data_IF_462423441605
#
_entry.id   IF_462423441605
#
_cell.length_a   1.000
_cell.length_b   1.000
_cell.length_c   1.000
_cell.angle_alpha   90.00
_cell.angle_beta   90.00
_cell.angle_gamma   90.00
#
_symmetry.space_group_name_H-M   'P 1'
#
loop_
_entity.id
_entity.type
_entity.pdbx_description
1 polymer ?
#
# COMPACT_ATOMS: atom_id res chain seq x y z
N UNK A 1 34.27 9.36 6.85
CA UNK A 1 33.00 8.69 6.49
C UNK A 1 32.14 8.83 7.48
N UNK A 2 30.65 8.86 7.45
CA UNK A 2 29.57 9.33 7.67
C UNK A 2 29.30 8.94 9.19
N UNK A 3 29.45 8.89 10.21
CA UNK A 3 28.98 8.25 11.08
C UNK A 3 27.21 8.37 11.43
N UNK A 4 26.89 6.49 11.40
CA UNK A 4 25.28 6.63 11.38
C UNK A 4 24.35 7.63 12.51
N UNK A 5 23.84 8.62 12.02
CA UNK A 5 23.08 9.36 12.57
C UNK A 5 21.77 8.55 13.03
N UNK A 6 21.76 8.37 14.68
CA UNK A 6 20.69 8.67 15.30
C UNK A 6 19.38 9.34 14.66
N UNK A 7 19.39 10.68 14.52
CA UNK A 7 18.27 11.23 13.63
C UNK A 7 18.01 11.16 12.71
N UNK A 8 18.64 10.10 12.01
CA UNK A 8 17.75 9.56 10.79
C UNK A 8 17.00 8.63 10.55
N UNK A 9 16.80 8.30 11.71
CA UNK A 9 16.02 6.35 12.25
C UNK A 9 14.30 7.52 12.20
N UNK A 10 13.84 6.60 11.08
CA UNK A 10 11.88 6.67 10.87
C UNK A 10 11.61 6.06 12.29
N UNK A 11 10.64 6.90 12.94
CA UNK A 11 10.32 6.75 14.05
C UNK A 11 8.79 7.23 13.90
N UNK A 12 7.62 6.27 14.31
CA UNK A 12 6.24 6.49 14.23
C UNK A 12 5.23 6.12 13.38
N UNK A 13 4.24 6.10 13.30
CA UNK A 13 3.02 5.43 12.31
C UNK A 13 2.94 6.30 10.98
N UNK A 14 2.16 5.75 10.22
CA UNK A 14 1.92 7.20 9.05
C UNK A 14 0.50 6.78 8.67
N UNK A 15 -0.40 7.59 8.09
CA UNK A 15 -1.28 7.46 7.39
C UNK A 15 -1.33 7.10 6.21
N UNK A 16 -2.56 6.23 6.03
CA UNK A 16 -2.41 5.49 5.32
C UNK A 16 -3.73 6.19 4.18
N UNK A 17 -3.71 6.37 2.86
CA UNK A 17 -5.03 6.85 2.07
C UNK A 17 -4.97 6.09 0.51
N UNK A 18 -5.91 6.33 -0.34
CA UNK A 18 -6.08 5.42 -1.06
C UNK A 18 -6.69 6.42 -2.25
N UNK A 19 -7.28 6.07 -3.20
CA UNK A 19 -7.19 7.17 -4.65
C UNK A 19 -8.09 6.23 -5.63
N UNK A 20 -8.66 6.83 -6.68
CA UNK A 20 -9.03 6.04 -7.83
C UNK A 20 -7.99 6.37 -8.65
N UNK A 21 -7.77 5.43 -9.53
CA UNK A 21 -6.20 5.24 -10.74
C UNK A 21 -6.19 6.58 -11.45
N UNK A 22 -5.15 6.55 -11.35
CA UNK A 22 -4.99 8.15 -12.63
C UNK A 22 -5.06 9.45 -11.54
N UNK A 23 -5.17 9.63 -10.31
CA UNK A 23 -5.27 10.77 -9.46
C UNK A 23 -4.05 11.20 -9.47
N UNK A 24 -4.05 12.45 -8.95
CA UNK A 24 -3.07 13.55 -8.94
C UNK A 24 -2.17 13.16 -7.59
N UNK A 25 -0.37 12.42 -7.78
CA UNK A 25 0.45 12.21 -7.14
C UNK A 25 0.47 13.60 -6.40
N UNK A 26 1.07 13.32 -5.25
CA UNK A 26 2.00 14.41 -4.32
C UNK A 26 3.29 14.73 -5.01
N UNK A 27 3.50 15.96 -5.24
CA UNK A 27 4.70 16.57 -5.51
C UNK A 27 6.12 16.43 -4.06
N UNK A 28 5.68 16.96 -3.22
CA UNK A 28 6.26 17.37 -2.31
C UNK A 28 5.89 16.83 -0.55
N UNK A 29 6.28 17.64 -0.38
CA UNK A 29 5.77 16.66 1.17
C UNK A 29 4.88 18.26 2.32
N UNK A 30 4.87 18.83 1.70
CA UNK A 30 4.18 20.04 2.23
C UNK A 30 3.17 20.48 2.00
N UNK A 31 2.75 20.41 0.44
CA UNK A 31 1.14 20.98 -0.30
C UNK A 31 0.71 19.48 -0.07
N UNK A 32 -0.88 19.83 0.75
CA UNK A 32 -1.71 18.72 0.62
C UNK A 32 -2.18 17.91 -0.27
N UNK A 33 -2.41 16.94 0.08
CA UNK A 33 -2.87 15.73 -0.83
C UNK A 33 -4.30 16.21 -1.93
N UNK A 34 -4.10 15.80 -2.65
CA UNK A 34 -5.42 15.88 -3.70
C UNK A 34 -6.50 15.51 -2.96
N UNK A 35 -7.79 16.37 -3.04
CA UNK A 35 -9.12 15.56 -2.58
C UNK A 35 -9.41 14.31 -2.77
N UNK A 36 -8.99 13.49 -4.05
CA UNK A 36 -9.63 12.34 -4.88
C UNK A 36 -8.65 11.19 -3.72
N UNK A 37 -7.73 11.79 -2.78
CA UNK A 37 -7.10 10.93 -1.75
C UNK A 37 -7.78 10.61 -0.30
N UNK A 38 -9.06 9.59 -0.44
CA UNK A 38 -9.15 9.33 1.34
C UNK A 38 -8.43 9.23 2.19
N UNK A 39 -8.62 9.40 3.38
CA UNK A 39 -8.08 9.07 4.57
C UNK A 39 -8.62 7.11 5.13
N UNK A 40 -7.58 6.55 5.48
CA UNK A 40 -8.14 5.13 5.20
C UNK A 40 -8.33 4.61 7.30
N UNK A 41 -7.64 5.85 7.84
CA UNK A 41 -8.06 5.98 9.30
C UNK A 41 -6.53 4.94 10.13
N UNK A 42 -7.08 4.88 11.30
CA UNK A 42 -5.79 3.95 12.00
C UNK A 42 -5.71 2.60 11.57
N UNK A 43 -4.27 2.22 11.55
CA UNK A 43 -4.23 0.44 11.74
C UNK A 43 -3.30 0.30 12.97
N UNK A 44 -3.73 -0.87 12.98
CA UNK A 44 -3.18 -1.75 14.00
C UNK A 44 -2.08 -2.32 14.43
N UNK A 45 -1.36 -2.00 13.48
CA UNK A 45 0.30 -2.36 13.69
C UNK A 45 1.05 -2.48 12.51
N UNK A 46 0.40 -0.76 12.08
CA UNK A 46 1.29 -0.19 11.22
C UNK A 46 1.09 -0.75 9.84
N UNK A 47 2.16 -0.10 8.36
CA UNK A 47 1.79 -0.62 7.21
C UNK A 47 3.06 -1.26 6.85
N UNK A 48 3.25 -2.63 6.02
CA UNK A 48 4.16 -3.42 5.68
C UNK A 48 4.14 -3.62 4.25
N UNK A 49 5.44 -2.82 3.56
CA UNK A 49 5.70 -2.72 2.54
C UNK A 49 6.91 -4.13 2.44
N UNK A 50 6.64 -4.71 0.90
CA UNK A 50 7.54 -5.81 0.56
C UNK A 50 7.88 -6.21 -0.83
N UNK A 51 9.21 -6.10 -0.96
CA UNK A 51 10.33 -6.20 -2.27
C UNK A 51 10.41 -6.83 -2.21
N UNK A 52 10.07 -8.57 -3.40
CA UNK A 52 11.01 -9.70 -3.67
C UNK A 52 11.32 -10.00 -4.91
N UNK A 53 12.20 -10.44 -4.95
CA UNK A 53 13.12 -10.27 -6.60
C UNK A 53 12.73 -12.00 -6.43
N UNK A 54 12.25 -12.89 -7.28
CA UNK A 54 12.49 -14.29 -8.25
C UNK A 54 13.49 -14.16 -8.92
N UNK A 55 14.64 -14.90 -8.83
CA UNK A 55 15.37 -14.81 -9.64
C UNK A 55 16.25 -16.28 -10.01
N UNK A 56 16.26 -16.76 -11.81
CA UNK A 56 16.85 -17.79 -11.83
C UNK A 56 18.19 -17.80 -11.85
N UNK A 57 19.15 -18.67 -11.50
CA UNK A 57 20.35 -19.28 -12.27
C UNK A 57 20.63 -19.46 -13.46
N UNK A 58 21.20 -18.85 -14.87
CA UNK A 58 21.37 -19.31 -16.09
C UNK A 58 22.87 -20.52 -15.69
N UNK A 59 22.67 -21.45 -16.01
CA UNK A 59 23.74 -22.41 -15.68
C UNK A 59 24.29 -23.27 -17.17
N UNK A 60 25.41 -23.72 -17.38
CA UNK A 60 25.99 -23.99 -19.09
C UNK A 60 27.10 -25.08 -18.35
N UNK A 61 27.12 -26.36 -19.21
CA UNK A 61 27.74 -27.79 -18.86
C UNK A 61 28.89 -27.27 -18.74
N UNK A 62 29.57 -26.30 -19.23
CA UNK A 62 31.41 -26.24 -18.91
C UNK A 62 31.77 -25.41 -18.10
N UNK A 63 30.91 -25.25 -17.47
CA UNK A 63 31.56 -23.88 -15.63
C UNK A 63 30.74 -25.04 -14.68
N UNK A 64 31.28 -24.72 -13.60
CA UNK A 64 30.64 -25.65 -12.47
C UNK A 64 29.74 -24.29 -11.49
N UNK A 65 30.05 -22.92 -12.02
CA UNK A 65 29.45 -22.02 -11.08
C UNK A 65 28.15 -21.06 -12.18
N UNK A 66 27.57 -20.35 -11.43
CA UNK A 66 26.17 -19.90 -13.12
C UNK A 66 26.89 -18.94 -13.49
N UNK A 67 26.98 -18.64 -15.01
CA UNK A 67 27.19 -17.39 -15.79
C UNK A 67 26.47 -16.56 -15.11
N UNK A 68 25.23 -16.51 -15.18
CA UNK A 68 24.27 -15.19 -14.91
C UNK A 68 23.16 -15.38 -14.04
N UNK A 69 22.56 -14.49 -13.55
CA UNK A 69 21.34 -14.47 -12.40
C UNK A 69 20.43 -13.25 -13.29
N UNK A 70 19.03 -14.36 -13.83
CA UNK A 70 18.10 -13.68 -14.43
C UNK A 70 17.02 -13.44 -13.34
N UNK A 71 16.55 -11.91 -13.69
CA UNK A 71 15.13 -11.73 -12.50
C UNK A 71 13.63 -12.51 -13.33
N UNK A 72 13.64 -13.06 -13.01
CA UNK A 72 12.26 -13.85 -13.50
C UNK A 72 10.90 -12.83 -13.21
N UNK A 73 10.88 -12.36 -12.03
CA UNK A 73 9.87 -11.74 -11.47
C UNK A 73 10.16 -11.13 -10.82
N UNK A 74 9.34 -9.79 -10.48
CA UNK A 74 9.39 -9.44 -9.18
C UNK A 74 7.96 -8.57 -8.42
N UNK A 75 7.41 -9.29 -7.32
CA UNK A 75 6.12 -9.43 -6.31
C UNK A 75 6.48 -7.75 -5.52
N UNK A 76 5.51 -7.09 -5.50
CA UNK A 76 5.62 -5.91 -4.55
C UNK A 76 4.07 -5.90 -4.04
N UNK A 77 4.18 -5.79 -2.90
CA UNK A 77 3.08 -5.79 -2.01
C UNK A 77 2.85 -5.07 -0.46
N UNK A 78 2.01 -4.26 0.05
CA UNK A 78 1.47 -3.49 0.86
C UNK A 78 0.52 -4.34 1.38
N UNK A 79 0.90 -4.42 2.68
CA UNK A 79 -0.25 -4.81 3.83
C UNK A 79 -0.43 -4.05 5.00
N UNK A 80 -1.59 -3.81 5.33
CA UNK A 80 -2.47 -3.31 6.38
C UNK A 80 -3.54 -4.17 7.15
N UNK A 81 -3.69 -3.71 8.63
CA UNK A 81 -4.85 -4.07 9.49
C UNK A 81 -5.34 -2.86 9.74
N UNK A 82 -6.70 -2.71 9.17
CA UNK A 82 -7.52 -1.15 9.48
C UNK A 82 -8.83 -1.18 10.69
N UNK A 83 -8.51 -0.40 11.61
CA UNK A 83 -9.45 -0.82 12.69
C UNK A 83 -10.70 -0.28 12.37
N UNK A 84 -10.95 0.98 11.39
CA UNK A 84 -12.02 1.63 11.09
C UNK A 84 -13.30 0.84 10.13
N UNK A 85 -14.32 0.01 10.58
CA UNK A 85 -14.95 -0.60 9.61
C UNK A 85 -15.81 0.07 8.95
N UNK A 86 -15.65 1.24 8.40
CA UNK A 86 -16.34 2.00 7.32
C UNK A 86 -16.81 1.19 5.95
N UNK A 87 -18.15 1.95 5.15
CA UNK A 87 -18.64 1.05 4.14
C UNK A 87 -17.28 1.54 3.30
N UNK A 88 -16.73 2.69 3.24
CA UNK A 88 -15.74 3.14 2.50
C UNK A 88 -14.29 2.12 2.53
N UNK A 89 -14.19 1.54 3.71
CA UNK A 89 -12.86 0.91 3.80
C UNK A 89 -13.35 -0.54 3.86
N UNK A 90 -14.53 -1.02 3.33
CA UNK A 90 -15.16 -2.32 3.39
C UNK A 90 -14.69 -2.07 1.74
N UNK A 91 -14.95 -0.99 1.31
CA UNK A 91 -15.28 -0.95 -0.28
C UNK A 91 -13.98 -1.03 -0.57
N UNK A 92 -12.76 -0.47 0.13
CA UNK A 92 -11.35 -0.47 -0.24
C UNK A 92 -10.66 -1.98 -0.09
N UNK A 93 -11.27 -2.86 1.10
CA UNK A 93 -10.37 -3.68 1.53
C UNK A 93 -11.32 -5.52 0.14
N UNK A 94 -12.54 -5.14 0.07
CA UNK A 94 -13.25 -5.79 -1.63
C UNK A 94 -13.10 -5.14 -2.65
N UNK A 95 -12.10 -4.78 -2.93
CA UNK A 95 -12.32 -4.19 -4.06
C UNK A 95 -12.95 -3.40 -4.82
N UNK A 96 -14.10 -3.10 -4.24
CA UNK A 96 -15.27 -2.14 -4.78
C UNK A 96 -16.82 -2.60 -4.28
N UNK A 97 -17.07 -2.23 -4.51
CA UNK A 97 -19.23 -2.27 -3.92
C UNK A 97 -19.94 -1.49 -4.24
N UNK A 98 -21.07 -1.41 -3.68
CA UNK A 98 -22.10 0.00 -3.59
C UNK A 98 -22.30 0.41 -2.39
N UNK A 99 -22.60 1.43 -2.38
CA UNK A 99 -22.41 1.78 -0.92
C UNK A 99 -24.34 2.67 -1.43
N UNK A 100 -24.55 2.66 -0.47
CA UNK A 100 -25.87 3.34 -0.43
C UNK A 100 -26.37 3.62 0.88
N UNK A 101 -26.10 5.27 0.89
CA UNK A 101 -26.36 6.24 1.99
C UNK A 101 -27.80 6.45 1.86
N UNK A 102 -28.47 5.96 3.58
CA UNK A 102 -29.57 6.83 3.87
C UNK A 102 -29.78 7.65 4.83
N UNK A 103 -30.66 8.34 5.33
CA UNK A 103 -30.76 8.70 6.59
C UNK A 103 -30.25 8.03 7.72
N UNK A 104 -28.80 7.99 8.76
CA UNK A 104 -28.80 7.32 9.70
C UNK A 104 -28.14 5.69 9.45
N UNK A 105 -27.92 5.46 8.06
CA UNK A 105 -27.81 3.65 7.66
C UNK A 105 -27.01 4.42 6.57
N UNK A 106 -26.08 3.34 6.50
CA UNK A 106 -25.19 3.51 5.52
C UNK A 106 -25.27 1.55 4.87
N UNK A 107 -25.73 1.30 3.87
CA UNK A 107 -25.57 -0.06 3.26
C UNK A 107 -24.12 -0.23 2.44
N UNK A 108 -23.60 -1.69 2.41
CA UNK A 108 -22.76 -2.16 1.33
C UNK A 108 -22.71 -3.30 0.91
N UNK A 109 -22.72 -2.92 0.21
CA UNK A 109 -22.39 -4.02 -0.96
C UNK A 109 -21.56 -4.86 -1.72
N UNK A 110 -21.10 -5.53 -1.62
CA UNK A 110 -19.56 -6.06 -2.46
C UNK A 110 -19.98 -6.04 -3.50
N UNK A 111 -18.85 -6.09 -4.30
CA UNK A 111 -19.14 -5.98 -5.93
C UNK A 111 -19.16 -7.87 -6.46
N UNK A 112 -19.95 -7.50 -7.83
CA UNK A 112 -19.61 -8.91 -8.41
C UNK A 112 -18.24 -9.32 -8.74
N UNK A 113 -18.28 -10.55 -9.40
CA UNK A 113 -17.15 -11.11 -9.30
C UNK A 113 -16.62 -10.87 -10.92
N UNK A 114 -15.19 -10.03 -10.77
CA UNK A 114 -15.47 -9.37 -12.16
C UNK A 114 -15.44 -7.62 -12.15
N UNK A 115 -15.64 -7.13 -11.17
CA UNK A 115 -16.12 -5.51 -10.79
C UNK A 115 -15.19 -5.07 -9.72
N UNK A 116 -13.81 -6.03 -9.88
CA UNK A 116 -13.24 -5.65 -9.08
C UNK A 116 -12.26 -4.36 -9.21
N UNK A 117 -12.24 -2.95 -9.16
CA UNK A 117 -11.80 -2.08 -8.98
C UNK A 117 -10.27 -1.89 -8.91
N UNK A 118 -9.05 -1.84 -8.77
CA UNK A 118 -7.99 -1.35 -9.06
C UNK A 118 -7.97 0.10 -8.38
N UNK A 119 -7.09 0.21 -7.98
CA UNK A 119 -7.08 1.91 -6.61
C UNK A 119 -5.30 1.96 -6.44
N UNK A 120 -4.86 3.52 -6.06
CA UNK A 120 -4.17 4.07 -5.81
C UNK A 120 -3.72 3.92 -4.11
N UNK A 121 -2.40 3.23 -3.57
CA UNK A 121 -2.41 3.57 -2.05
C UNK A 121 -1.09 4.50 -1.77
N UNK A 122 -1.51 5.10 -0.68
CA UNK A 122 -0.74 6.71 -0.48
C UNK A 122 -0.47 6.29 1.10
N UNK A 123 0.89 6.52 1.57
CA UNK A 123 1.24 7.05 3.04
C UNK A 123 1.94 7.83 3.10
N UNK A 124 2.04 8.41 4.31
CA UNK A 124 2.44 9.40 4.77
C UNK A 124 3.11 9.93 6.32
N UNK A 125 4.40 9.84 6.61
CA UNK A 125 5.05 9.58 7.88
C UNK A 125 4.12 10.54 8.93
N UNK A 126 3.68 10.34 9.92
CA UNK A 126 3.44 11.06 10.97
C UNK A 126 4.25 12.26 11.38
N UNK A 127 5.64 12.34 10.75
CA UNK A 127 6.73 13.78 10.93
C UNK A 127 6.69 14.58 9.39
N UNK A 128 5.63 14.17 8.74
CA UNK A 128 5.96 14.73 7.57
C UNK A 128 6.93 14.87 6.44
N UNK A 129 7.85 13.58 6.81
CA UNK A 129 9.33 13.77 6.33
C UNK A 129 9.31 12.59 5.14
N UNK A 130 8.15 12.50 4.39
CA UNK A 130 8.28 10.26 3.58
C UNK A 130 6.96 10.55 3.10
N UNK A 131 6.82 10.65 1.94
CA UNK A 131 5.66 9.74 1.39
C UNK A 131 6.26 9.02 0.52
N UNK A 132 4.68 7.79 0.28
CA UNK A 132 4.75 7.02 -0.63
C UNK A 132 3.29 6.93 -1.44
N UNK A 133 3.27 6.25 -2.50
CA UNK A 133 2.39 6.92 -3.33
C UNK A 133 2.94 5.55 -4.42
N UNK A 134 1.89 4.15 -4.31
CA UNK A 134 2.02 2.56 -5.50
C UNK A 134 0.69 3.50 -5.76
N UNK A 135 0.92 3.32 -7.20
CA UNK A 135 0.11 3.37 -8.57
C UNK A 135 -0.68 2.53 -8.92
N UNK A 136 -0.56 1.67 -8.65
CA UNK A 136 -1.66 0.31 -9.45
C UNK A 136 -1.52 -0.88 -8.86
N UNK A 137 -2.61 -0.54 -7.76
CA UNK A 137 -2.66 -1.94 -6.11
C UNK A 137 -4.30 -2.58 -6.38
N UNK A 138 -4.27 -4.06 -6.07
CA UNK A 138 -5.51 -4.59 -6.29
C UNK A 138 -5.20 -5.28 -5.03
N UNK A 139 -6.59 -5.89 -4.10
CA UNK A 139 -6.24 -6.73 -2.69
C UNK A 139 -6.32 -7.66 -3.34
N UNK A 140 -5.38 -8.65 -2.92
CA UNK A 140 -5.44 -9.84 -3.28
C UNK A 140 -4.92 -10.75 -1.42
N UNK A 141 -5.11 -12.32 -1.72
CA UNK A 141 -5.04 -12.76 -0.36
C UNK A 141 -6.25 -12.93 -0.17
N UNK A 142 -6.47 -12.81 1.57
CA UNK A 142 -7.53 -13.45 2.47
C UNK A 142 -7.79 -12.01 2.63
N UNK A 143 -9.10 -11.48 2.54
CA UNK A 143 -9.59 -10.51 4.00
C UNK A 143 -9.80 -11.08 5.01
N UNK A 144 -9.61 -10.83 5.88
CA UNK A 144 -9.95 -11.41 7.59
C UNK A 144 -10.48 -9.70 8.26
N UNK A 145 -11.97 -10.46 8.70
CA UNK A 145 -12.55 -9.48 9.50
C UNK A 145 -12.65 -10.39 10.60
N UNK A 146 -11.45 -9.53 11.80
CA UNK A 146 -11.36 -10.24 12.97
C UNK A 146 -12.64 -9.36 14.37
N UNK A 147 -12.89 -9.76 14.65
CA UNK A 147 -13.95 -9.56 15.93
C UNK A 147 -13.42 -10.00 17.28
N UNK A 148 -12.80 -9.30 18.14
CA UNK A 148 -12.27 -10.02 19.43
C UNK A 148 -12.73 -9.47 20.41
N UNK A 149 -12.81 -10.17 21.76
CA UNK A 149 -13.64 -9.42 23.06
C UNK A 149 -12.05 -8.95 24.14
N UNK A 150 -12.16 -8.00 24.34
CA UNK A 150 -11.69 -7.15 25.59
C UNK A 150 -11.01 -6.01 24.94
N UNK A 151 -9.65 -5.84 25.24
CA UNK A 151 -8.86 -4.91 24.20
C UNK A 151 -8.66 -4.56 23.19
N UNK A 152 -8.88 -6.03 22.16
CA UNK A 152 -8.26 -6.09 20.34
C UNK A 152 -9.46 -5.52 20.01
N UNK A 153 -9.42 -4.23 19.21
CA UNK A 153 -10.50 -4.02 18.60
C UNK A 153 -10.55 -4.81 17.06
N UNK A 154 -11.36 -4.33 17.15
CA UNK A 154 -12.26 -5.03 15.31
C UNK A 154 -11.01 -4.56 14.15
N UNK A 155 -10.56 -5.30 13.57
CA UNK A 155 -10.03 -4.94 12.54
C UNK A 155 -10.01 -6.00 11.11
N UNK A 156 -9.71 -5.21 9.66
CA UNK A 156 -9.56 -5.16 8.92
C UNK A 156 -8.73 -5.89 8.08
N UNK A 157 -7.63 -7.09 7.46
CA UNK A 157 -6.91 -7.48 7.24
C UNK A 157 -6.77 -7.16 5.49
N UNK A 158 -5.70 -6.46 5.45
CA UNK A 158 -5.49 -5.93 3.66
C UNK A 158 -4.48 -6.38 3.34
N UNK A 159 -3.98 -6.92 2.06
CA UNK A 159 -3.12 -7.14 0.82
C UNK A 159 -3.39 -7.04 0.10
N UNK A 160 -2.70 -5.39 -0.60
CA UNK A 160 -2.45 -5.29 -1.79
C UNK A 160 -1.40 -5.60 -2.32
N UNK A 161 -1.28 -6.13 -3.69
CA UNK A 161 -0.63 -6.52 -4.61
C UNK A 161 -0.29 -5.44 -5.72
N UNK A 162 1.04 -4.91 -6.00
CA UNK A 162 1.07 -3.86 -7.01
C UNK A 162 1.40 -4.61 -8.62
N UNK A 163 0.64 -3.94 -9.28
CA UNK A 163 1.09 -3.76 -10.81
C UNK A 163 1.76 -2.81 -11.36
N UNK A 164 2.04 -3.57 -12.86
CA UNK A 164 3.16 -2.32 -13.68
C UNK A 164 2.05 -1.33 -14.36
N UNK A 165 1.37 -0.31 -14.35
CA UNK A 165 0.40 0.44 -14.54
C UNK A 165 0.88 0.91 -15.91
N UNK A 166 1.64 1.28 -16.90
CA UNK A 166 2.28 0.80 -18.04
C UNK A 166 3.62 0.53 -18.26
N UNK A 167 3.86 0.45 -19.37
CA UNK A 167 5.63 0.17 -19.63
C UNK A 167 6.47 1.49 -19.37
N UNK A 168 5.90 2.33 -19.35
CA UNK A 168 7.11 3.70 -18.68
C UNK A 168 6.64 3.90 -17.67
N UNK A 169 5.58 3.61 -16.74
CA UNK A 169 5.46 4.39 -15.37
C UNK A 169 5.97 2.91 -14.60
N UNK A 170 6.08 3.64 -13.26
CA UNK A 170 7.14 2.41 -12.13
C UNK A 170 5.81 2.81 -11.17
N UNK A 171 6.05 1.33 -10.39
CA UNK A 171 4.74 0.85 -9.58
C UNK A 171 4.58 1.59 -8.51
N UNK A 172 5.80 2.11 -7.89
CA UNK A 172 5.79 3.37 -7.06
C UNK A 172 6.59 4.33 -7.52
N UNK A 173 6.36 5.90 -6.04
CA UNK A 173 7.16 6.48 -6.15
C UNK A 173 7.35 6.64 -4.67
N UNK A 174 8.45 7.43 -3.93
CA UNK A 174 8.97 7.73 -2.78
C UNK A 174 9.56 9.06 -2.88
N UNK A 175 8.88 10.24 -1.70
CA UNK A 175 9.44 11.77 -1.72
C UNK A 175 9.87 11.48 -0.08
N UNK A 176 11.53 11.63 0.39
CA UNK A 176 11.47 11.97 1.22
C UNK A 176 12.29 13.33 1.72
N UNK A 177 12.63 13.78 2.98
CA UNK A 177 12.88 15.04 3.02
C UNK A 177 14.46 15.10 3.21
N UNK A 178 15.21 15.91 2.29
CA UNK A 178 16.68 16.28 2.71
C UNK A 178 16.63 17.76 3.18
N UNK A 179 17.70 17.99 4.11
CA UNK A 179 19.06 16.51 4.13
C UNK A 179 18.63 15.75 5.31
N UNK A 180 17.14 15.56 6.11
CA UNK A 180 17.13 14.98 7.43
C UNK A 180 16.60 13.32 6.73
N UNK A 181 16.28 13.14 5.70
CA UNK A 181 16.16 11.54 5.68
C UNK A 181 16.86 11.39 4.03
N UNK A 182 17.91 11.47 3.58
CA UNK A 182 18.37 10.56 2.62
C UNK A 182 19.48 9.42 3.13
#
# INVERSE_FOLDING_TARGET
MVSPNKGQLALGPGILREAPLGSLEPSDLSTPWDPAWNTMGYTKDGSKISYELDTGAVEVAEEIDPIHIAINSRKLKVAFALMQLTATNLRTAWNGGTITAGTGIVIYEPPEPGEEVRRMLGFESSDGTERWVFRECLQGGNVELERKRGSDAANIGNEFMLAKPAPTIRPFAVILAAPARA
#
